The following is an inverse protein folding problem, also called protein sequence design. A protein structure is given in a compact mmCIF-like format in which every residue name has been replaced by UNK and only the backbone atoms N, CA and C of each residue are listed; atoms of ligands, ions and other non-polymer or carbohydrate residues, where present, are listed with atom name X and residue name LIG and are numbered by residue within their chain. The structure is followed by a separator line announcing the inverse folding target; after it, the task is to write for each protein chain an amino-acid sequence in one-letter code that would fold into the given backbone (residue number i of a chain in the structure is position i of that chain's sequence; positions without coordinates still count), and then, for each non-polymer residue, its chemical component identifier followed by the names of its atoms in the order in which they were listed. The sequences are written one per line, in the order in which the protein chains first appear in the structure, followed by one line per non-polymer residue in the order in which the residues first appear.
data_IF_121560397023
#
_entry.id   IF_121560397023
#
_cell.length_a   1.000
_cell.length_b   1.000
_cell.length_c   1.000
_cell.angle_alpha   90.00
_cell.angle_beta   90.00
_cell.angle_gamma   90.00
#
_symmetry.space_group_name_H-M   'P 1'
#
loop_
_entity.id
_entity.type
_entity.pdbx_description
1 polymer ?
#
# COMPACT_ATOMS: atom_id res chain seq x y z
N UNK A 1 -10.73 -16.29 -25.34
CA UNK A 1 -11.55 -15.40 -24.81
C UNK A 1 -10.72 -13.79 -25.13
N UNK A 2 -10.61 -13.29 -25.79
CA UNK A 2 -10.24 -11.90 -26.08
C UNK A 2 -9.97 -11.00 -25.12
N UNK A 3 -9.28 -11.23 -23.81
CA UNK A 3 -9.52 -9.94 -22.97
C UNK A 3 -9.83 -8.52 -23.69
N UNK A 4 -10.30 -7.67 -22.86
CA UNK A 4 -9.45 -6.08 -22.93
C UNK A 4 -8.30 -5.90 -22.93
N UNK A 5 -7.77 -5.75 -23.35
CA UNK A 5 -6.22 -5.14 -23.54
C UNK A 5 -5.90 -3.91 -22.29
N UNK A 6 -6.41 -3.86 -21.15
CA UNK A 6 -6.47 -3.18 -20.23
C UNK A 6 -4.88 -2.08 -20.05
N UNK A 7 -4.08 -2.84 -20.48
CA UNK A 7 -2.64 -2.19 -20.16
C UNK A 7 -2.61 -1.42 -21.10
N UNK A 8 -3.41 -0.88 -22.33
CA UNK A 8 -3.50 -0.31 -23.21
C UNK A 8 -2.68 1.85 -22.17
N UNK A 9 -4.44 1.13 -21.15
CA UNK A 9 -4.78 2.63 -20.98
C UNK A 9 -3.70 2.78 -19.07
N UNK A 10 -3.54 2.28 -18.51
CA UNK A 10 -2.87 1.88 -17.57
C UNK A 10 -2.14 0.73 -17.02
N UNK A 11 -0.92 0.95 -16.49
CA UNK A 11 -0.42 -0.08 -15.61
C UNK A 11 0.20 -0.26 -14.71
N UNK A 12 -1.40 0.14 -13.78
CA UNK A 12 -1.69 -0.28 -12.59
C UNK A 12 -2.15 -0.93 -12.27
N UNK A 13 -3.13 -1.64 -13.23
CA UNK A 13 -4.24 -2.43 -13.37
C UNK A 13 -3.96 -3.74 -13.54
N UNK A 14 -4.38 -4.39 -12.35
CA UNK A 14 -3.62 -5.97 -11.96
C UNK A 14 -5.33 -6.96 -12.05
N UNK A 15 -5.58 -7.71 -13.12
CA UNK A 15 -7.02 -8.62 -13.07
C UNK A 15 -6.73 -10.23 -11.63
N UNK A 16 -8.25 -9.44 -10.72
CA UNK A 16 -8.13 -10.48 -9.57
C UNK A 16 -8.83 -12.00 -10.23
N UNK A 17 -7.51 -12.88 -10.45
CA UNK A 17 -7.78 -14.22 -10.49
C UNK A 17 -8.30 -15.13 -9.52
N UNK A 18 -9.78 -15.09 -9.66
CA UNK A 18 -10.38 -15.92 -8.78
C UNK A 18 -10.29 -17.50 -8.87
N UNK A 19 -9.72 -18.28 -9.73
CA UNK A 19 -8.81 -19.09 -9.52
C UNK A 19 -8.25 -19.81 -8.53
N UNK A 20 -7.77 -19.03 -8.11
CA UNK A 20 -6.57 -18.94 -7.03
C UNK A 20 -7.12 -19.11 -5.30
N UNK A 21 -7.22 -20.15 -4.45
CA UNK A 21 -8.14 -20.65 -3.01
C UNK A 21 -7.52 -18.87 -2.22
N UNK A 22 -6.66 -18.85 -1.93
CA UNK A 22 -5.93 -17.68 -1.88
C UNK A 22 -6.72 -16.04 -1.57
N UNK A 23 -7.17 -16.34 -3.28
CA UNK A 23 -7.80 -14.59 -3.65
C UNK A 23 -9.44 -14.88 -3.54
N UNK A 24 -10.03 -16.30 -3.63
CA UNK A 24 -11.61 -16.41 -2.51
C UNK A 24 -10.95 -16.29 -1.22
N UNK A 25 -10.50 -16.91 -0.42
CA UNK A 25 -10.06 -16.27 0.66
C UNK A 25 -10.70 -14.87 1.03
N UNK A 26 -9.48 -14.22 0.21
CA UNK A 26 -9.95 -12.96 0.60
C UNK A 26 -10.75 -12.31 0.19
N UNK A 27 -11.25 -12.61 -0.85
CA UNK A 27 -12.82 -12.06 -1.30
C UNK A 27 -14.07 -12.02 0.00
N UNK A 28 -13.99 -13.86 0.66
CA UNK A 28 -14.69 -14.05 1.63
C UNK A 28 -14.45 -13.09 2.67
N UNK A 29 -13.06 -12.92 2.97
CA UNK A 29 -12.85 -12.11 4.17
C UNK A 29 -12.96 -10.22 3.98
N UNK A 30 -12.88 -10.26 2.53
CA UNK A 30 -13.82 -8.79 2.40
C UNK A 30 -15.16 -8.39 2.51
N UNK A 31 -15.93 -9.80 2.00
CA UNK A 31 -17.53 -9.62 1.99
C UNK A 31 -17.85 -9.34 3.62
N UNK A 32 -17.05 -10.37 4.60
CA UNK A 32 -17.58 -10.59 6.12
C UNK A 32 -16.83 -8.76 6.32
N UNK A 33 -15.80 -8.53 6.18
CA UNK A 33 -15.24 -7.24 6.53
C UNK A 33 -16.68 -6.07 6.08
N UNK A 34 -17.20 -5.81 4.88
CA UNK A 34 -18.20 -4.91 4.34
C UNK A 34 -19.29 -5.36 5.21
N UNK A 35 -20.32 -6.70 5.36
CA UNK A 35 -21.49 -6.81 6.28
C UNK A 35 -20.71 -6.62 7.28
N UNK A 36 -19.88 -6.65 8.15
CA UNK A 36 -19.90 -6.07 9.49
C UNK A 36 -19.39 -4.77 9.56
N UNK A 37 -19.03 -3.99 8.24
CA UNK A 37 -19.12 -2.39 8.44
C UNK A 37 -20.91 -1.78 8.54
N UNK A 38 -21.14 -2.72 7.73
CA UNK A 38 -22.69 -2.25 8.16
C UNK A 38 -23.66 -2.78 9.10
N UNK A 39 -22.97 -3.87 9.26
CA UNK A 39 -24.04 -3.99 10.85
C UNK A 39 -23.70 -3.25 12.29
N UNK A 40 -21.90 -3.27 12.64
CA UNK A 40 -21.74 -2.33 13.54
C UNK A 40 -21.80 -0.66 13.49
N UNK A 41 -22.08 -0.18 11.70
CA UNK A 41 -22.33 0.76 12.05
C UNK A 41 -23.52 1.79 12.29
N UNK A 42 -23.28 2.63 12.97
CA UNK A 42 -24.12 3.73 13.76
C UNK A 42 -24.74 4.64 12.76
N UNK A 43 -26.12 5.06 12.77
CA UNK A 43 -26.02 6.03 12.07
C UNK A 43 -27.44 5.46 10.93
N UNK A 44 -27.94 6.42 9.99
CA UNK A 44 -28.66 6.12 9.07
C UNK A 44 -27.85 5.23 7.88
N UNK A 45 -28.94 4.64 6.96
CA UNK A 45 -29.12 3.96 5.83
C UNK A 45 -27.87 4.08 5.26
N UNK A 46 -27.06 5.99 5.15
CA UNK A 46 -26.34 6.70 4.10
C UNK A 46 -25.16 6.20 5.03
N UNK A 47 -25.08 6.23 6.37
CA UNK A 47 -24.10 6.20 6.79
C UNK A 47 -23.69 4.52 7.06
N UNK A 48 -24.09 3.73 7.00
CA UNK A 48 -24.10 2.15 7.04
C UNK A 48 -23.58 1.93 6.07
N UNK A 49 -24.23 2.22 4.64
CA UNK A 49 -23.92 2.16 3.48
C UNK A 49 -22.32 2.48 2.72
N UNK A 50 -22.26 3.53 3.36
CA UNK A 50 -20.29 4.36 3.45
C UNK A 50 -19.66 3.41 4.00
N UNK A 51 -19.90 3.30 5.43
CA UNK A 51 -18.96 2.49 6.33
C UNK A 51 -18.87 0.99 5.49
N UNK A 52 -19.82 -0.07 5.28
CA UNK A 52 -20.02 -1.07 4.43
C UNK A 52 -18.92 -1.20 3.61
N UNK A 53 -18.68 0.14 2.10
CA UNK A 53 -17.52 -0.06 1.40
C UNK A 53 -16.19 0.08 1.99
N UNK A 54 -16.55 1.22 3.15
CA UNK A 54 -15.02 1.66 3.50
C UNK A 54 -14.43 0.61 4.48
N UNK A 55 -15.30 -0.48 4.98
CA UNK A 55 -14.54 -1.42 5.66
C UNK A 55 -14.31 -2.55 4.44
N UNK A 56 -15.18 -2.95 3.18
CA UNK A 56 -14.67 -3.85 2.31
C UNK A 56 -13.34 -3.76 1.99
N UNK A 57 -13.14 -1.89 1.23
CA UNK A 57 -12.17 -2.09 0.69
C UNK A 57 -11.21 -1.40 1.47
N UNK A 58 -10.98 -1.36 2.86
CA UNK A 58 -9.80 -1.65 3.90
C UNK A 58 -9.48 -2.72 3.84
N UNK A 59 -9.55 -3.90 3.87
CA UNK A 59 -9.76 -5.57 4.24
C UNK A 59 -9.17 -5.91 2.90
N UNK A 60 -10.11 -5.92 1.71
CA UNK A 60 -9.23 -5.80 0.78
C UNK A 60 -8.13 -4.92 0.30
N UNK A 61 -8.29 -3.92 0.28
CA UNK A 61 -6.67 -3.51 0.02
C UNK A 61 -5.58 -3.49 1.23
N UNK A 62 -5.80 -4.15 2.49
CA UNK A 62 -4.67 -4.25 3.04
C UNK A 62 -4.19 -5.87 2.48
N UNK A 63 -5.23 -6.54 1.94
CA UNK A 63 -4.38 -7.76 1.67
C UNK A 63 -3.97 -7.84 -0.11
N UNK A 64 -4.38 -6.48 -0.52
CA UNK A 64 -4.00 -6.01 -2.32
C UNK A 64 -2.46 -5.95 -2.04
N UNK A 65 -2.40 -4.33 -1.04
CA UNK A 65 -1.15 -4.18 -0.44
C UNK A 65 -0.31 -5.37 -0.37
N UNK A 66 -0.37 -6.00 0.30
CA UNK A 66 0.13 -7.53 0.90
C UNK A 66 0.89 -7.99 -0.36
N UNK A 67 0.09 -8.31 -1.49
CA UNK A 67 0.62 -8.93 -2.18
C UNK A 67 1.71 -7.64 -2.89
N UNK A 68 1.61 -6.49 -3.34
CA UNK A 68 2.52 -5.12 -3.63
C UNK A 68 3.64 -5.18 -2.99
N UNK A 69 3.53 -5.48 -1.65
CA UNK A 69 4.69 -5.64 -0.45
C UNK A 69 5.51 -6.92 -0.30
N UNK A 70 5.09 -8.21 -0.91
CA UNK A 70 5.60 -9.10 -0.78
C UNK A 70 4.49 -10.08 -2.02
N UNK A 71 5.57 -9.87 -3.13
CA UNK A 71 4.88 -10.51 -4.54
C UNK A 71 5.24 -11.91 -4.44
N UNK A 72 6.41 -12.46 -3.87
CA UNK A 72 7.10 -14.16 -3.73
C UNK A 72 6.05 -14.89 -2.49
N UNK A 73 5.25 -13.79 -1.74
CA UNK A 73 4.64 -14.10 -0.63
C UNK A 73 2.65 -13.85 -0.71
N UNK A 74 2.13 -14.21 -1.80
CA UNK A 74 1.12 -14.00 -2.11
C UNK A 74 0.47 -14.66 -1.23
N UNK A 75 0.08 -15.62 -0.43
CA UNK A 75 -0.85 -15.74 0.49
C UNK A 75 -0.65 -15.33 2.04
N UNK A 76 0.47 -14.44 1.80
CA UNK A 76 0.26 -13.64 3.22
C UNK A 76 -0.73 -12.59 2.98
N UNK A 77 -1.14 -12.38 1.82
CA UNK A 77 -2.54 -11.63 1.89
C UNK A 77 -3.62 -11.85 2.59
N UNK A 78 -4.05 -13.08 3.13
CA UNK A 78 -4.88 -13.84 3.86
C UNK A 78 -4.89 -13.14 4.90
N UNK A 79 -3.54 -13.36 5.98
CA UNK A 79 -3.43 -13.00 7.04
C UNK A 79 -3.48 -11.72 7.49
N UNK A 80 -3.15 -10.85 6.10
CA UNK A 80 -3.43 -9.30 5.90
C UNK A 80 -4.87 -9.02 6.12
N UNK A 81 -5.56 -9.89 5.20
CA UNK A 81 -6.56 -9.08 5.25
C UNK A 81 -8.06 -9.72 6.46
N UNK A 82 -7.51 -10.76 7.27
CA UNK A 82 -8.20 -11.02 8.62
C UNK A 82 -7.10 -9.95 9.31
N UNK A 83 -5.95 -9.00 9.47
CA UNK A 83 -5.36 -8.36 10.17
C UNK A 83 -6.16 -6.91 10.15
N UNK A 84 -6.70 -6.81 8.95
CA UNK A 84 -7.45 -5.39 8.83
C UNK A 84 -8.75 -5.54 9.06
N UNK A 85 -9.76 -6.68 9.87
CA UNK A 85 -11.07 -6.56 10.79
C UNK A 85 -10.84 -6.11 11.78
N UNK A 86 -10.21 -5.50 12.61
CA UNK A 86 -10.59 -4.90 13.82
C UNK A 86 -10.14 -2.97 13.07
N UNK A 87 -10.27 -3.30 12.01
CA UNK A 87 -10.13 -1.57 11.63
C UNK A 87 -11.59 -1.05 11.01
N UNK A 88 -12.68 -2.16 10.83
CA UNK A 88 -13.94 -2.25 10.39
C UNK A 88 -14.55 -0.96 10.97
N UNK A 89 -14.38 -0.77 11.95
CA UNK A 89 -15.21 0.30 12.41
C UNK A 89 -14.26 1.83 12.65
N UNK A 90 -13.42 1.41 13.05
CA UNK A 90 -12.11 2.87 12.65
C UNK A 90 -11.43 3.47 11.78
N UNK A 91 -11.42 2.85 9.96
CA UNK A 91 -11.20 3.19 9.34
C UNK A 91 -12.32 4.26 8.91
N UNK A 92 -11.34 5.27 8.92
CA UNK A 92 -12.01 6.94 8.47
C UNK A 92 -12.47 7.19 7.05
N UNK A 93 -13.80 7.81 6.37
CA UNK A 93 -13.90 7.35 4.64
C UNK A 93 -12.97 8.07 3.87
N UNK A 94 -12.14 8.63 4.22
CA UNK A 94 -11.16 8.43 3.18
C UNK A 94 -9.59 7.75 3.23
N UNK A 95 -9.69 6.74 4.26
CA UNK A 95 -9.03 5.47 4.18
C UNK A 95 -9.07 4.49 2.98
N UNK A 96 -10.28 4.45 1.99
CA UNK A 96 -9.83 3.86 0.59
C UNK A 96 -9.12 4.65 -0.05
N UNK A 97 -9.14 5.95 0.05
CA UNK A 97 -8.08 6.79 -0.88
C UNK A 97 -7.08 6.87 -0.81
N UNK A 98 -6.68 6.56 0.49
CA UNK A 98 -5.38 6.64 1.00
C UNK A 98 -4.93 5.61 0.93
N UNK A 99 -5.39 4.07 0.78
CA UNK A 99 -5.04 2.58 0.37
C UNK A 99 -5.16 3.07 -0.88
N UNK A 100 -5.93 3.47 -1.88
CA UNK A 100 -5.71 3.29 -3.53
C UNK A 100 -4.40 4.02 -3.97
N UNK A 101 -4.23 5.51 -3.35
CA UNK A 101 -2.94 6.27 -3.45
C UNK A 101 -1.46 5.43 -2.86
N UNK A 102 -1.75 4.26 -1.89
CA UNK A 102 -0.71 3.84 -1.27
C UNK A 102 0.14 2.44 -2.52
N UNK A 103 -1.14 1.97 -2.56
CA UNK A 103 -1.16 0.47 -3.57
C UNK A 103 -0.61 1.18 -5.11
N UNK A 104 -1.13 2.22 -5.09
CA UNK A 104 -1.07 2.72 -6.80
C UNK A 104 0.69 3.44 -6.90
N UNK A 105 1.24 4.43 -5.86
CA UNK A 105 2.39 4.37 -5.71
C UNK A 105 3.86 2.97 -5.55
N UNK A 106 3.05 2.33 -4.52
CA UNK A 106 3.60 0.91 -4.24
C UNK A 106 4.08 0.36 -5.76
N UNK A 107 2.36 0.01 -6.57
CA UNK A 107 3.01 -0.30 -8.03
C UNK A 107 3.69 0.61 -9.22
N UNK A 108 3.59 1.17 -8.94
CA UNK A 108 4.44 2.49 -9.82
C UNK A 108 6.06 2.19 -9.80
N UNK A 109 6.61 1.86 -8.15
CA UNK A 109 7.59 1.78 -7.82
C UNK A 109 8.32 0.63 -8.46
N UNK A 110 7.65 -0.30 -7.88
CA UNK A 110 7.80 -1.90 -8.26
C UNK A 110 7.88 -2.80 -9.22
N UNK A 111 6.29 -2.33 -10.37
CA UNK A 111 6.08 -2.53 -11.43
C UNK A 111 5.77 -4.11 -11.40
N UNK A 112 5.07 -4.18 -10.59
CA UNK A 112 4.50 -5.80 -10.05
C UNK A 112 3.58 -6.10 -11.90
N UNK A 113 3.57 -5.75 -12.32
CA UNK A 113 2.58 -5.93 -13.48
C UNK A 113 4.03 -6.22 -14.76
N UNK A 114 5.02 -5.63 -14.68
CA UNK A 114 6.12 -5.68 -15.14
C UNK A 114 6.18 -4.27 -16.28
N UNK A 115 5.18 -3.34 -16.55
CA UNK A 115 5.77 -2.24 -17.63
C UNK A 115 5.83 -1.27 -16.59
N UNK A 116 6.22 -0.44 -17.95
CA UNK A 116 6.65 1.19 -17.06
C UNK A 116 5.37 1.83 -16.79
N UNK A 117 5.39 2.44 -15.54
CA UNK A 117 4.35 3.80 -15.64
C UNK A 117 4.16 4.41 -17.14
N UNK A 118 2.97 4.73 -16.88
CA UNK A 118 2.34 5.58 -17.98
C UNK A 118 1.84 7.12 -17.47
N UNK A 119 1.82 8.11 -18.47
CA UNK A 119 1.23 9.43 -17.99
C UNK A 119 -0.08 9.59 -17.52
N UNK A 120 -1.27 8.71 -17.98
CA UNK A 120 -2.29 8.16 -17.03
C UNK A 120 -2.35 7.93 -15.73
N UNK A 121 -1.22 6.45 -15.33
CA UNK A 121 -0.79 6.77 -14.52
C UNK A 121 -0.45 7.28 -12.68
N UNK A 122 0.51 8.25 -13.74
CA UNK A 122 1.36 9.52 -13.35
C UNK A 122 0.00 10.87 -12.77
N UNK A 123 -0.67 11.08 -14.00
CA UNK A 123 -2.09 11.86 -13.58
C UNK A 123 -3.04 11.52 -12.32
N UNK A 124 -3.36 10.14 -12.78
CA UNK A 124 -4.10 9.47 -11.77
C UNK A 124 -3.66 9.75 -10.00
N UNK A 125 -2.12 9.09 -9.51
CA UNK A 125 -1.87 9.41 -8.93
C UNK A 125 -1.48 10.91 -8.40
N UNK A 126 -1.22 11.46 -9.12
CA UNK A 126 -1.20 13.61 -8.95
C UNK A 126 -2.49 14.03 -8.47
N UNK A 127 -3.15 13.27 -9.28
CA UNK A 127 -5.01 13.95 -8.32
C UNK A 127 -4.99 13.11 -7.43
N UNK A 128 -4.81 11.79 -6.62
CA UNK A 128 -4.95 11.62 -5.57
C UNK A 128 -3.93 12.14 -4.31
N UNK A 129 -3.24 12.41 -4.58
CA UNK A 129 -1.91 13.27 -4.02
C UNK A 129 -2.66 14.51 -3.96
N UNK A 130 -3.13 15.54 -4.78
CA UNK A 130 -3.60 16.46 -4.76
C UNK A 130 -4.65 16.50 -3.53
N UNK A 131 -5.62 15.69 -3.58
CA UNK A 131 -6.89 15.25 -2.89
C UNK A 131 -6.56 15.27 -1.64
N UNK A 132 -5.70 14.04 -1.47
CA UNK A 132 -5.05 13.77 0.28
C UNK A 132 -4.64 15.15 0.72
N UNK A 133 -3.85 15.55 -0.34
CA UNK A 133 -2.69 17.00 0.65
C UNK A 133 -3.48 18.17 0.35
N UNK A 134 -4.94 17.85 0.17
CA UNK A 134 -5.82 19.77 0.73
C UNK A 134 -7.05 18.83 1.75
N UNK A 135 -7.19 17.27 1.51
CA UNK A 135 -8.36 16.99 2.54
C UNK A 135 -7.24 16.60 4.02
N UNK A 136 -6.19 16.13 4.05
CA UNK A 136 -5.60 15.66 4.86
C UNK A 136 -4.05 16.27 5.73
N UNK A 137 -3.47 16.46 4.45
CA UNK A 137 -1.65 17.09 4.72
C UNK A 137 -1.05 16.89 3.45
N UNK A 138 -0.40 18.45 3.60
CA UNK A 138 0.77 18.56 2.11
C UNK A 138 1.74 17.51 2.33
N UNK A 139 1.60 16.51 3.31
CA UNK A 139 3.02 15.59 3.57
C UNK A 139 2.75 14.44 2.56
N UNK A 140 1.19 14.56 2.11
CA UNK A 140 1.12 13.31 0.94
C UNK A 140 1.77 14.10 -0.48
N UNK A 141 1.99 15.62 -0.79
CA UNK A 141 3.11 15.96 -1.96
C UNK A 141 4.23 15.48 -1.90
N UNK A 142 5.27 15.94 -0.80
CA UNK A 142 6.38 15.28 0.18
C UNK A 142 6.12 13.97 -0.20
N UNK A 143 5.53 12.95 -0.09
CA UNK A 143 5.56 11.23 -0.14
C UNK A 143 5.48 11.24 -1.52
N UNK A 144 4.81 11.65 -2.33
CA UNK A 144 4.81 11.38 -3.87
C UNK A 144 5.82 12.14 -4.37
N UNK A 145 6.45 13.01 -4.25
CA UNK A 145 7.52 13.09 -4.93
C UNK A 145 9.01 12.71 -4.74
N UNK A 146 9.23 11.78 -3.08
CA UNK A 146 9.96 11.48 -2.97
C UNK A 146 9.72 9.70 -3.94
N UNK A 147 7.99 9.58 -4.24
CA UNK A 147 8.25 8.29 -5.25
C UNK A 147 8.69 8.68 -6.47
N UNK A 148 8.30 9.63 -7.25
CA UNK A 148 9.06 9.90 -8.28
C UNK A 148 10.61 10.17 -8.15
N UNK A 149 11.27 10.76 -7.42
CA UNK A 149 12.96 10.78 -7.08
C UNK A 149 12.98 8.95 -7.19
N UNK A 150 12.84 8.39 -6.57
CA UNK A 150 12.74 6.74 -6.55
C UNK A 150 12.70 5.98 -7.69
N UNK A 151 11.73 6.42 -8.51
CA UNK A 151 11.85 6.19 -10.05
C UNK A 151 13.08 6.75 -10.84
N UNK A 152 12.95 7.57 -10.56
CA UNK A 152 14.33 8.35 -11.63
C UNK A 152 15.55 7.99 -11.22
N UNK A 153 15.49 7.55 -9.84
CA UNK A 153 17.45 6.63 -9.76
C UNK A 153 17.20 4.94 -9.96
N UNK A 154 15.79 4.52 -9.97
CA UNK A 154 15.60 3.05 -9.82
C UNK A 154 15.89 2.58 -11.45
N UNK A 155 16.43 1.25 -11.63
CA UNK A 155 16.91 0.78 -12.92
C UNK A 155 15.62 0.54 -13.70
N UNK A 156 15.90 1.18 -15.08
CA UNK A 156 14.92 1.65 -15.99
C UNK A 156 14.07 2.47 -15.35
N UNK A 157 14.71 3.72 -14.81
CA UNK A 157 13.52 4.61 -14.08
C UNK A 157 13.33 5.93 -15.41
N UNK A 158 12.54 6.69 -15.33
CA UNK A 158 12.86 7.93 -16.16
C UNK A 158 13.21 9.19 -15.41
N UNK A 159 14.45 9.20 -15.93
CA UNK A 159 15.01 10.44 -15.36
C UNK A 159 14.34 11.64 -14.86
N UNK A 160 13.38 11.74 -15.89
CA UNK A 160 11.95 12.82 -15.74
C UNK A 160 11.76 12.79 -14.79
N UNK A 161 11.16 11.99 -14.15
CA UNK A 161 10.32 11.82 -12.68
C UNK A 161 11.45 12.07 -11.47
N UNK A 162 12.98 12.06 -11.79
CA UNK A 162 13.21 12.48 -11.00
C UNK A 162 13.16 14.10 -10.52
N UNK A 163 13.62 14.89 -11.95
CA UNK A 163 13.69 16.16 -11.57
C UNK A 163 11.83 16.26 -11.71
N UNK A 164 10.71 16.17 -11.86
CA UNK A 164 9.52 16.92 -11.49
C UNK A 164 9.36 16.20 -10.12
N UNK A 165 10.15 15.16 -9.55
CA UNK A 165 9.80 14.89 -8.05
C UNK A 165 10.58 16.10 -7.26
N UNK A 166 11.96 15.88 -7.51
CA UNK A 166 12.61 17.51 -6.73
C UNK A 166 11.82 18.81 -6.97
N UNK A 167 10.97 19.40 -8.56
CA UNK A 167 10.26 20.04 -8.12
C UNK A 167 9.50 20.14 -7.09
N UNK A 168 8.32 19.35 -7.08
CA UNK A 168 7.10 18.64 -6.50
C UNK A 168 7.58 18.56 -5.10
N UNK A 169 8.94 18.16 -4.30
CA UNK A 169 9.34 18.04 -2.81
C UNK A 169 9.62 19.40 -2.95
N UNK A 170 9.89 20.52 -3.48
CA UNK A 170 10.34 22.04 -3.23
C UNK A 170 8.88 22.63 -2.74
N UNK A 171 8.09 22.32 -3.73
CA UNK A 171 6.42 22.77 -3.69
C UNK A 171 6.32 22.27 -2.21
N UNK A 172 6.28 21.10 -1.66
CA UNK A 172 5.51 20.35 -0.71
C UNK A 172 6.36 21.15 0.23
N UNK A 173 7.58 21.47 0.13
CA UNK A 173 8.22 22.07 1.69
C UNK A 173 7.71 23.44 1.48
N UNK A 174 7.70 24.08 0.84
CA UNK A 174 6.99 25.39 0.99
C UNK A 174 5.42 25.27 1.30
N UNK A 175 4.56 24.67 0.74
CA UNK A 175 3.42 24.36 1.29
C UNK A 175 3.31 24.00 2.76
N UNK A 176 4.34 22.72 3.14
CA UNK A 176 4.18 22.53 4.52
C UNK A 176 4.83 23.28 5.54
N UNK A 177 5.82 24.54 5.46
CA UNK A 177 5.88 25.99 6.10
C UNK A 177 5.18 26.71 6.09
N UNK A 178 3.73 26.56 5.35
CA UNK A 178 2.90 27.35 4.88
C UNK A 178 1.46 26.83 5.66
N UNK A 179 1.17 25.22 5.68
CA UNK A 179 0.17 25.07 6.38
C UNK A 179 0.71 25.12 8.00
N UNK A 180 -0.71 25.84 8.65
CA UNK A 180 -0.90 26.03 9.80
C UNK A 180 -1.74 25.05 10.67
N UNK A 181 -1.89 23.73 10.00
CA UNK A 181 -2.03 22.45 10.81
C UNK A 181 -1.08 22.04 11.66
N UNK A 182 -1.53 22.32 13.18
CA UNK A 182 -0.48 21.71 13.89
C UNK A 182 -0.07 19.98 13.56
N UNK A 183 1.33 19.85 14.07
CA UNK A 183 1.72 18.10 14.09
C UNK A 183 1.51 17.43 15.46
N UNK A 184 0.89 16.25 15.38
CA UNK A 184 -0.03 15.74 16.55
C UNK A 184 0.48 14.12 16.36
N UNK A 185 1.62 14.03 17.44
CA UNK A 185 2.43 12.87 16.87
C UNK A 185 1.37 11.72 17.73
N UNK A 186 1.61 10.25 17.90
CA UNK A 186 0.87 9.18 18.28
C UNK A 186 1.32 9.28 19.72
N UNK A 187 0.14 8.72 20.18
CA UNK A 187 0.62 8.52 22.34
C UNK A 187 1.39 6.95 21.70
N UNK A 188 2.87 7.43 22.87
CA UNK A 188 3.87 6.48 22.89
C UNK A 188 3.31 5.01 22.48
N UNK A 189 2.33 4.78 23.50
CA UNK A 189 2.26 3.12 22.96
C UNK A 189 1.68 2.52 21.52
N UNK A 190 0.99 3.76 20.96
CA UNK A 190 0.86 3.08 19.82
C UNK A 190 2.58 3.61 18.46
N UNK A 191 3.28 4.62 18.49
CA UNK A 191 4.08 4.52 18.10
C UNK A 191 5.12 3.65 18.89
N UNK A 192 4.77 2.89 19.78
CA UNK A 192 5.79 1.58 19.78
C UNK A 192 5.35 -0.10 19.29
N UNK A 193 3.82 0.12 18.99
CA UNK A 193 3.65 -0.82 18.20
C UNK A 193 3.70 -0.62 16.83
N UNK A 194 3.48 0.17 16.43
CA UNK A 194 3.99 0.61 14.68
C UNK A 194 5.54 0.36 14.62
N UNK A 195 6.55 0.98 15.86
CA UNK A 195 7.47 0.62 15.07
C UNK A 195 7.82 -0.44 15.29
N UNK A 196 7.27 -1.44 16.52
CA UNK A 196 7.34 -2.84 16.47
C UNK A 196 7.32 -3.42 15.39
N UNK A 197 6.45 -3.69 14.44
CA UNK A 197 5.50 -3.50 13.18
C UNK A 197 6.79 -3.78 11.96
N UNK A 198 6.82 -2.28 12.33
CA UNK A 198 8.53 -1.69 11.24
C UNK A 198 9.41 -2.51 11.25
N UNK A 199 9.93 -2.39 12.32
CA UNK A 199 11.33 -3.89 13.06
C UNK A 199 10.80 -5.16 12.34
N UNK A 200 10.05 -5.53 12.51
CA UNK A 200 9.48 -7.07 12.13
C UNK A 200 9.37 -7.03 10.78
N UNK A 201 9.28 -6.06 9.97
CA UNK A 201 8.94 -5.80 8.30
C UNK A 201 10.23 -5.73 7.66
N UNK A 202 11.21 -5.07 8.70
CA UNK A 202 12.84 -5.12 7.71
C UNK A 202 13.06 -5.95 7.48
N UNK A 203 13.13 -7.41 8.12
CA UNK A 203 14.02 -8.51 7.44
C UNK A 203 12.94 -8.51 5.66
N UNK A 204 11.66 -8.32 6.16
CA UNK A 204 11.02 -8.50 4.22
C UNK A 204 11.85 -7.90 3.55
N UNK A 205 11.49 -6.47 3.08
CA UNK A 205 12.68 -6.02 3.00
C UNK A 205 14.09 -6.57 2.75
N UNK A 206 14.83 -6.54 3.67
CA UNK A 206 16.06 -6.81 3.08
C UNK A 206 16.59 -8.07 3.04
N UNK A 207 15.58 -9.52 2.92
CA UNK A 207 15.75 -10.39 2.31
C UNK A 207 15.37 -10.52 1.17
N UNK A 208 14.46 -9.21 0.17
CA UNK A 208 13.91 -9.00 -0.81
C UNK A 208 15.24 -8.75 -2.24
N UNK A 209 16.22 -9.24 -2.06
CA UNK A 209 17.29 -9.40 -2.78
C UNK A 209 16.83 -10.12 -4.25
N UNK A 210 16.28 -11.49 -3.54
CA UNK A 210 16.24 -12.36 -5.10
C UNK A 210 14.44 -12.26 -4.71
N UNK A 211 14.11 -12.18 -6.15
CA UNK A 211 12.86 -11.93 -6.03
C UNK A 211 12.34 -12.88 -7.45
N UNK A 212 11.58 -13.92 -6.70
CA UNK A 212 10.81 -14.93 -7.85
C UNK A 212 9.98 -14.81 -8.35
N UNK A 213 9.10 -13.56 -8.33
CA UNK A 213 7.72 -13.50 -8.78
C UNK A 213 8.11 -12.73 -10.33
N UNK A 214 7.31 -13.05 -11.43
CA UNK A 214 7.72 -12.35 -12.43
C UNK A 214 6.61 -11.43 -12.73
N UNK A 215 6.49 -10.36 -13.79
CA UNK A 215 6.18 -9.19 -13.96
C UNK A 215 4.36 -10.37 -14.70
N UNK A 216 2.86 -9.46 -14.52
CA UNK A 216 1.76 -9.95 -15.03
C UNK A 216 2.12 -10.21 -15.99
N UNK A 217 2.19 -8.83 -16.78
CA UNK A 217 1.54 -9.04 -18.19
C UNK A 217 3.09 -9.41 -19.33
N UNK A 218 4.21 -9.28 -18.44
CA UNK A 218 5.52 -9.75 -19.17
C UNK A 218 6.15 -10.92 -19.15
N UNK A 219 6.11 -11.84 -17.85
CA UNK A 219 6.10 -12.79 -17.64
C UNK A 219 7.91 -12.74 -17.42
N UNK A 220 8.55 -11.69 -17.25
CA UNK A 220 10.38 -11.29 -16.92
C UNK A 220 9.88 -11.51 -14.78
N UNK A 221 11.18 -11.57 -15.18
CA UNK A 221 11.66 -11.55 -13.50
C UNK A 221 11.30 -10.30 -12.65
N UNK A 222 10.27 -9.84 -11.58
CA UNK A 222 10.68 -8.84 -10.91
C UNK A 222 12.14 -7.81 -11.08
N UNK A 223 12.24 -6.96 -10.66
CA UNK A 223 13.41 -6.14 -10.38
C UNK A 223 13.94 -6.02 -8.86
N UNK A 224 14.58 -6.66 -8.11
CA UNK A 224 14.74 -6.53 -6.71
C UNK A 224 14.71 -5.25 -6.36
N UNK A 225 15.40 -4.26 -6.50
CA UNK A 225 15.68 -2.41 -6.16
C UNK A 225 14.33 -2.25 -6.30
N UNK A 226 13.79 -2.38 -7.57
CA UNK A 226 11.93 -1.82 -7.58
C UNK A 226 11.25 -2.31 -6.44
N UNK A 227 11.25 -3.72 -5.89
CA UNK A 227 10.48 -4.07 -5.08
C UNK A 227 11.00 -3.66 -3.99
N UNK A 228 12.05 -3.68 -3.20
CA UNK A 228 12.37 -2.57 -2.16
C UNK A 228 12.75 -1.46 -1.97
N UNK A 229 12.29 -0.49 -2.89
CA UNK A 229 11.90 0.43 -2.83
C UNK A 229 10.11 1.07 -2.79
N UNK A 230 9.51 -0.04 -3.38
CA UNK A 230 8.37 -0.26 -3.52
C UNK A 230 7.61 -0.28 -1.75
N UNK A 231 8.31 -1.71 -1.06
CA UNK A 231 8.07 -1.75 0.39
C UNK A 231 8.81 -0.56 1.09
N UNK A 232 9.90 0.08 1.14
CA UNK A 232 10.77 1.00 1.83
C UNK A 232 9.94 2.42 1.85
N UNK A 233 9.28 2.42 0.36
CA UNK A 233 8.54 3.48 0.06
C UNK A 233 7.45 3.34 0.85
N UNK A 234 6.74 2.26 1.01
CA UNK A 234 5.14 1.85 1.90
C UNK A 234 5.23 2.04 3.40
N UNK A 235 6.24 1.70 3.60
CA UNK A 235 6.97 2.06 5.21
C UNK A 235 7.03 2.91 5.94
N UNK A 236 7.89 4.18 4.74
CA UNK A 236 8.10 5.33 4.88
C UNK A 236 6.66 6.09 5.08
N UNK A 237 5.97 6.10 4.11
CA UNK A 237 4.59 6.71 4.35
C UNK A 237 4.01 6.10 5.14
N UNK A 238 3.83 5.05 6.01
CA UNK A 238 2.86 4.76 7.06
C UNK A 238 3.58 5.51 8.31
N UNK A 239 5.11 5.50 8.08
CA UNK A 239 5.75 6.04 9.16
C UNK A 239 5.52 7.90 9.37
N UNK A 240 5.79 8.48 8.42
CA UNK A 240 5.89 9.60 8.02
C UNK A 240 3.97 9.88 8.33
N UNK A 241 2.92 9.95 7.92
CA UNK A 241 2.01 10.29 8.05
C UNK A 241 1.29 10.00 9.62
N UNK A 242 1.90 8.13 10.28
CA UNK A 242 1.84 8.35 11.71
C UNK A 242 2.63 9.46 12.29
N UNK A 243 3.63 9.48 11.98
CA UNK A 243 4.29 10.67 13.15
C UNK A 243 3.56 11.94 13.15
N UNK A 244 3.45 12.50 11.71
CA UNK A 244 2.97 13.85 11.39
C UNK A 244 1.23 14.14 11.93
N UNK A 245 0.28 13.04 11.82
CA UNK A 245 -0.73 13.02 11.81
C UNK A 245 -1.36 12.21 13.40
N UNK A 246 -0.74 11.40 13.41
CA UNK A 246 -0.65 10.62 15.02
C UNK A 246 -1.89 9.75 14.41
N UNK A 247 -3.07 9.58 15.33
CA UNK A 247 -3.82 8.44 15.15
C UNK A 247 -4.68 8.73 13.87
N UNK A 248 -5.19 10.08 13.29
CA UNK A 248 -5.50 9.62 12.13
C UNK A 248 -4.98 9.68 11.13
N UNK A 249 -3.55 9.94 11.04
CA UNK A 249 -2.74 9.22 10.33
C UNK A 249 -2.26 7.71 10.48
N UNK A 250 -2.42 7.20 10.94
CA UNK A 250 -2.55 6.05 11.55
C UNK A 250 -3.68 4.87 11.01
N UNK A 251 -4.76 5.42 11.30
CA UNK A 251 -6.22 4.89 10.60
C UNK A 251 -6.71 5.19 9.40
N UNK A 252 -6.22 6.40 8.56
CA UNK A 252 -5.98 6.34 7.60
C UNK A 252 -5.02 5.48 6.31
N UNK A 253 -3.73 5.30 7.32
CA UNK A 253 -3.48 3.87 6.39
C UNK A 253 -3.73 2.63 7.25
N UNK A 254 -4.81 2.27 7.70
CA UNK A 254 -4.87 0.75 8.90
C UNK A 254 -4.87 -0.04 8.26
N UNK A 255 -4.87 0.20 6.74
CA UNK A 255 -4.91 -0.76 5.81
C UNK A 255 -3.46 -1.46 5.56
N UNK A 256 -2.30 -0.44 5.59
CA UNK A 256 -0.95 -0.74 5.61
C UNK A 256 -0.81 -1.23 6.31
N UNK A 257 -0.97 -1.01 7.89
CA UNK A 257 -0.65 -1.53 9.11
C UNK A 257 -0.92 -3.02 9.31
N UNK A 258 -2.11 -3.34 8.67
CA UNK A 258 -2.50 -4.97 8.69
C UNK A 258 -1.90 -5.39 7.64
N UNK A 259 -1.67 -4.89 6.48
CA UNK A 259 -0.17 -5.86 5.14
C UNK A 259 1.33 -5.76 6.08
N UNK A 260 1.24 -5.03 6.07
CA UNK A 260 2.65 -5.33 7.00
C UNK A 260 2.47 -6.37 8.16
N UNK A 261 1.99 -6.17 9.09
CA UNK A 261 1.60 -7.21 10.15
C UNK A 261 1.45 -8.37 9.80
N UNK A 262 0.21 -9.00 8.58
CA UNK A 262 0.06 -9.79 8.16
C UNK A 262 1.30 -11.04 7.35
N UNK A 263 1.82 -9.98 6.06
CA UNK A 263 2.91 -10.01 6.08
C UNK A 263 4.22 -10.63 6.84
N UNK A 264 4.56 -10.26 7.83
CA UNK A 264 5.45 -10.20 9.05
C UNK A 264 5.40 -11.31 9.91
N UNK A 265 4.15 -11.69 10.21
CA UNK A 265 3.47 -13.17 10.73
C UNK A 265 3.80 -14.17 9.82
N UNK A 266 3.32 -13.94 8.41
CA UNK A 266 3.44 -14.92 7.07
C UNK A 266 4.88 -15.46 7.50
N UNK A 267 5.61 -14.37 7.16
CA UNK A 267 7.22 -14.85 7.30
C UNK A 267 7.64 -15.54 8.49
N UNK A 268 7.29 -15.10 9.72
CA UNK A 268 7.95 -15.42 10.85
C UNK A 268 7.65 -16.99 11.03
N UNK A 269 6.10 -17.44 10.52
CA UNK A 269 5.43 -18.47 10.71
C UNK A 269 6.22 -20.00 9.80
N UNK A 270 6.29 -19.31 8.10
CA UNK A 270 6.63 -19.82 7.06
C UNK A 270 7.95 -19.86 6.51
N UNK A 271 8.50 -18.37 7.00
CA UNK A 271 10.29 -18.15 6.52
C UNK A 271 10.98 -19.15 7.73
N UNK A 272 10.85 -19.95 8.61
CA UNK A 272 11.17 -21.19 9.44
C UNK A 272 11.41 -22.19 8.80
N UNK A 273 10.39 -22.58 7.82
CA UNK A 273 10.22 -24.20 7.36
C UNK A 273 10.82 -23.95 6.20
N UNK A 274 11.66 -22.83 4.97
CA UNK A 274 12.37 -22.97 4.03
C UNK A 274 14.02 -23.42 4.70
N UNK A 275 14.70 -22.96 5.72
CA UNK A 275 15.45 -23.01 6.25
C UNK A 275 15.86 -24.65 6.82
N UNK A 276 14.89 -25.71 6.44
CA UNK A 276 15.20 -27.14 7.22
C UNK A 276 15.59 -28.19 6.17
N UNK A 277 15.43 -27.30 4.65
CA UNK A 277 15.95 -27.97 3.61
C UNK A 277 17.13 -28.48 3.11
N UNK A 278 18.51 -29.15 4.02
CA UNK A 278 19.77 -29.27 3.65
C UNK A 278 19.58 -29.44 2.28
N UNK A 279 20.29 -28.86 1.58
CA UNK A 279 21.13 -29.03 0.29
C UNK A 279 21.78 -30.60 0.30
N UNK A 280 21.06 -31.47 0.01
CA UNK A 280 21.86 -32.65 -0.55
C UNK A 280 22.53 -32.35 -1.26
#
# INVERSE_FOLDING_TARGET
MAGMNYHRWSSLFRAYDLALGYNRAILIVTALGAALGFMLAGGDFRARAIQTVVAGVTVFGAAALAKEVSPDAARAAVPAAVAALPLITLSPPLAPLGLFWLIGNARFLNRTTGLPPKMTDIIVLLLATAALAWLVSPLCVLLMAMALVLDGLLPDGRRAHAGLGLLIAVAAAIWLTLDQRPAAPPPWWLGAILLSIAIGFMPVILNSYQVLSVGDATGRPLQAARVQAGQSFALSAGLFLASWLGVPGVLLLGGLWAALLGVGVYHLLVGRARRAVPSL
#
